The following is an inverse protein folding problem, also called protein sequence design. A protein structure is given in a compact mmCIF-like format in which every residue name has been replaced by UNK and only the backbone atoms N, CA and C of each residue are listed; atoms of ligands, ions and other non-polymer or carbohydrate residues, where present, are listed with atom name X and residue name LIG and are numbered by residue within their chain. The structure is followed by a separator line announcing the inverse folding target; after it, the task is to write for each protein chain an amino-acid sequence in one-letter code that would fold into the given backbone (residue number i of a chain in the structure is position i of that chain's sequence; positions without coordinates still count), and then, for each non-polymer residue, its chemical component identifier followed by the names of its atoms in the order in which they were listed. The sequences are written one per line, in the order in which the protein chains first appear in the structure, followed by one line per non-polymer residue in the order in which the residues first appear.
data_IF_203855807859
#
_entry.id   IF_203855807859
#
_cell.length_a   1.000
_cell.length_b   1.000
_cell.length_c   1.000
_cell.angle_alpha   90.00
_cell.angle_beta   90.00
_cell.angle_gamma   90.00
#
_symmetry.space_group_name_H-M   'P 1'
#
loop_
_entity.id
_entity.type
_entity.pdbx_description
1 polymer ?
#
# COMPACT_ATOMS: atom_id res chain seq x y z
N UNK A 1 -18.53 13.31 10.66
CA UNK A 1 -17.69 13.07 11.01
C UNK A 1 -16.28 13.98 10.26
N UNK A 2 -15.16 14.59 11.17
CA UNK A 2 -14.04 15.37 10.22
C UNK A 2 -13.51 14.67 9.16
N UNK A 3 -12.48 15.14 8.37
CA UNK A 3 -11.99 13.74 7.70
C UNK A 3 -10.68 13.06 7.44
N UNK A 4 -10.16 13.13 8.90
CA UNK A 4 -9.64 12.75 9.80
C UNK A 4 -10.11 11.61 10.30
N UNK A 5 -11.68 11.95 11.13
CA UNK A 5 -11.99 10.94 12.16
C UNK A 5 -12.85 9.98 10.64
N UNK A 6 -13.05 10.11 9.38
CA UNK A 6 -13.79 9.58 8.42
C UNK A 6 -12.90 8.69 7.42
N UNK A 7 -11.17 8.66 7.72
CA UNK A 7 -10.01 8.17 7.81
C UNK A 7 -10.11 7.10 8.46
N UNK A 8 -9.86 7.31 9.86
CA UNK A 8 -9.61 6.51 11.01
C UNK A 8 -11.02 5.87 11.03
N UNK A 9 -12.29 5.64 10.57
CA UNK A 9 -12.90 4.98 10.77
C UNK A 9 -12.79 4.09 9.93
N UNK A 10 -12.98 4.44 8.70
CA UNK A 10 -12.27 3.50 7.51
C UNK A 10 -11.43 2.62 7.78
N UNK A 11 -10.45 3.04 8.58
CA UNK A 11 -9.24 1.86 8.09
C UNK A 11 -9.22 0.84 9.76
N UNK A 12 -10.39 1.28 10.93
CA UNK A 12 -11.17 0.65 11.97
C UNK A 12 -11.97 0.00 11.43
N UNK A 13 -13.03 -0.32 9.92
CA UNK A 13 -13.80 -0.79 9.83
C UNK A 13 -14.91 -0.92 10.55
N UNK A 14 -15.26 0.77 11.08
CA UNK A 14 -16.59 1.48 11.37
C UNK A 14 -17.01 2.27 10.10
N UNK A 15 -18.80 2.58 10.75
CA UNK A 15 -19.32 3.05 9.66
C UNK A 15 -19.01 4.29 9.25
N UNK A 16 -18.54 5.09 8.47
CA UNK A 16 -18.56 6.11 8.15
C UNK A 16 -19.73 6.93 7.41
N UNK A 17 -19.97 8.44 7.58
CA UNK A 17 -21.32 8.89 7.31
C UNK A 17 -20.81 9.37 5.05
N UNK A 18 -19.43 9.63 5.46
CA UNK A 18 -19.38 9.20 3.72
C UNK A 18 -17.69 8.97 3.56
N UNK A 19 -17.34 8.53 2.22
CA UNK A 19 -15.87 8.21 1.91
C UNK A 19 -15.08 9.25 2.22
N UNK A 20 -13.92 8.80 2.63
CA UNK A 20 -12.39 9.79 3.07
C UNK A 20 -12.16 10.52 1.45
N UNK A 21 -12.39 11.79 1.41
CA UNK A 21 -11.65 12.51 0.16
C UNK A 21 -10.10 11.90 0.10
N UNK A 22 -9.68 11.79 -1.33
CA UNK A 22 -8.46 11.56 -1.66
C UNK A 22 -7.61 13.03 -0.54
N UNK A 23 -7.74 13.93 -0.39
CA UNK A 23 -6.55 14.62 0.07
C UNK A 23 -6.77 14.69 1.64
N UNK A 24 -7.29 13.99 2.17
CA UNK A 24 -7.38 13.30 3.35
C UNK A 24 -6.45 11.89 3.64
N UNK A 25 -5.90 11.05 2.47
CA UNK A 25 -5.22 10.16 2.41
C UNK A 25 -3.75 10.49 1.73
N UNK A 26 -2.82 11.00 2.72
CA UNK A 26 -1.87 11.28 2.25
C UNK A 26 -0.64 9.85 1.54
N UNK A 27 -0.76 9.84 0.02
CA UNK A 27 -0.18 8.39 -0.47
C UNK A 27 1.43 9.18 -0.16
N UNK A 28 2.63 8.67 0.84
CA UNK A 28 3.40 8.25 0.65
C UNK A 28 4.16 7.03 -0.06
N UNK A 29 4.35 7.89 -1.01
CA UNK A 29 5.40 6.17 -1.83
C UNK A 29 6.20 6.20 -1.49
N UNK A 30 6.44 5.02 -0.20
CA UNK A 30 7.18 4.23 1.03
C UNK A 30 8.44 3.82 -0.42
N UNK A 31 9.36 4.59 -0.21
CA UNK A 31 10.49 3.54 -0.09
C UNK A 31 11.37 4.64 0.79
N UNK A 32 12.19 3.78 1.68
CA UNK A 32 12.61 3.79 2.88
C UNK A 32 12.39 4.46 4.17
N UNK A 33 12.42 3.28 5.09
CA UNK A 33 12.53 3.35 6.69
C UNK A 33 14.03 3.56 6.84
N UNK A 34 14.45 4.74 7.73
CA UNK A 34 15.69 4.37 8.69
C UNK A 34 17.45 4.22 7.25
N UNK A 35 17.28 4.23 6.40
CA UNK A 35 18.87 3.96 6.02
C UNK A 35 18.74 5.36 4.80
N UNK A 36 19.69 6.21 5.63
CA UNK A 36 19.96 8.06 4.58
C UNK A 36 21.56 7.86 5.36
N UNK A 37 22.29 7.92 4.33
CA UNK A 37 23.64 9.04 4.78
C UNK A 37 22.63 10.03 4.60
N UNK A 38 24.12 11.23 4.85
CA UNK A 38 23.54 12.62 5.17
C UNK A 38 23.33 13.53 3.94
N UNK A 39 22.63 14.09 4.31
CA UNK A 39 21.52 14.61 3.01
C UNK A 39 21.98 15.53 1.93
N UNK A 40 23.00 15.51 1.45
CA UNK A 40 23.72 16.41 0.80
C UNK A 40 23.88 16.31 -0.63
N UNK A 41 24.34 15.05 -1.00
CA UNK A 41 24.84 14.75 -2.07
C UNK A 41 24.59 13.00 -2.72
N UNK A 42 24.68 12.68 -3.66
CA UNK A 42 24.50 11.03 -4.41
C UNK A 42 25.41 10.32 -3.85
N UNK A 43 24.97 9.34 -3.82
CA UNK A 43 25.90 7.85 -3.21
C UNK A 43 25.29 6.49 -3.06
N UNK A 44 25.98 5.51 -3.05
CA UNK A 44 26.09 4.07 -2.89
C UNK A 44 26.05 3.80 -1.58
N UNK A 45 24.59 2.62 -0.87
CA UNK A 45 24.64 2.15 -0.01
C UNK A 45 26.07 1.11 0.33
N UNK A 46 24.86 0.63 1.84
CA UNK A 46 25.73 -0.62 1.99
C UNK A 46 25.56 -1.60 1.60
N UNK A 47 25.14 -1.87 0.78
CA UNK A 47 24.09 -3.15 -0.39
C UNK A 47 25.53 -3.19 -1.72
N UNK A 48 25.86 -2.10 -1.92
CA UNK A 48 26.39 -1.43 -3.23
C UNK A 48 25.89 -1.16 -4.33
N UNK A 49 24.55 -0.54 -4.00
CA UNK A 49 23.35 0.22 -4.84
C UNK A 49 23.62 1.54 -5.05
N UNK A 50 23.63 2.22 -6.57
CA UNK A 50 23.59 3.71 -6.08
C UNK A 50 22.77 4.39 -6.45
N UNK A 51 22.48 5.11 -5.03
CA UNK A 51 21.12 6.06 -5.43
C UNK A 51 21.77 7.47 -5.83
N UNK A 52 20.79 7.94 -6.67
CA UNK A 52 20.90 9.58 -6.95
C UNK A 52 19.76 10.28 -5.95
N UNK A 53 20.04 11.68 -5.55
CA UNK A 53 19.38 12.72 -5.02
C UNK A 53 18.72 13.28 -6.36
N UNK A 54 16.63 13.17 -6.03
CA UNK A 54 16.18 13.84 -6.93
C UNK A 54 15.44 15.32 -5.60
N UNK A 55 15.48 16.40 -6.16
CA UNK A 55 15.08 17.46 -5.73
C UNK A 55 13.26 17.56 -5.76
N UNK A 56 13.20 16.69 -6.28
CA UNK A 56 11.75 16.77 -6.62
C UNK A 56 11.24 15.79 -5.97
N UNK A 57 11.36 14.74 -5.72
CA UNK A 57 10.83 13.74 -4.51
C UNK A 57 11.11 14.24 -3.01
N UNK A 58 10.53 15.25 -2.37
CA UNK A 58 10.45 15.96 -1.47
C UNK A 58 10.54 14.85 -0.08
N UNK A 59 11.54 14.23 0.73
CA UNK A 59 11.29 13.37 1.35
C UNK A 59 10.80 13.98 2.30
N UNK A 60 10.07 13.30 3.57
CA UNK A 60 9.07 14.15 4.43
C UNK A 60 9.86 14.29 5.51
N UNK A 61 9.49 15.70 6.16
CA UNK A 61 10.28 16.81 6.80
C UNK A 61 10.61 16.06 7.88
N UNK A 62 11.65 15.96 8.89
CA UNK A 62 11.71 15.13 10.34
C UNK A 62 10.64 15.48 11.14
N UNK A 63 9.17 16.20 11.47
CA UNK A 63 8.36 16.39 11.96
C UNK A 63 7.31 16.33 11.93
N UNK A 64 7.34 15.37 10.17
CA UNK A 64 6.12 15.07 9.40
C UNK A 64 5.56 13.78 9.69
N UNK A 65 4.26 13.47 10.50
CA UNK A 65 3.93 12.21 11.12
C UNK A 65 2.48 12.08 10.51
N UNK A 66 3.02 11.46 9.44
CA UNK A 66 1.59 11.02 8.30
C UNK A 66 0.68 10.35 9.35
N UNK A 67 -0.72 10.05 9.17
CA UNK A 67 -1.72 9.37 9.85
C UNK A 67 -1.51 7.83 8.86
N UNK A 68 -1.61 7.68 7.64
CA UNK A 68 -1.13 6.70 7.38
C UNK A 68 -0.03 6.47 6.24
N UNK A 69 0.54 5.28 5.63
CA UNK A 69 1.49 4.86 4.76
C UNK A 69 1.00 4.80 3.80
N UNK A 70 1.23 4.13 2.66
CA UNK A 70 0.96 3.55 1.41
C UNK A 70 2.14 2.81 0.71
N UNK A 71 2.33 2.11 1.39
CA UNK A 71 3.33 1.03 0.73
C UNK A 71 3.10 0.58 -0.51
N UNK A 72 3.98 0.64 -1.35
CA UNK A 72 3.96 0.58 -3.09
C UNK A 72 5.04 -0.79 -3.84
N UNK A 73 4.19 -2.02 -3.83
CA UNK A 73 4.99 -3.04 -4.36
C UNK A 73 4.01 -3.92 -4.86
N UNK A 74 4.44 -4.32 -6.07
CA UNK A 74 3.45 -5.38 -6.73
C UNK A 74 3.95 -7.01 -6.82
N UNK A 75 2.35 -7.68 -6.67
CA UNK A 75 3.03 -8.51 -6.23
C UNK A 75 2.61 -9.74 -7.85
N UNK A 76 1.68 -9.26 -8.68
CA UNK A 76 0.93 -9.62 -9.79
C UNK A 76 0.89 -9.17 -10.84
N UNK A 77 0.58 -9.92 -12.22
CA UNK A 77 0.63 -9.39 -13.41
C UNK A 77 -0.91 -9.57 -13.26
N UNK A 78 -2.19 -9.49 -14.68
CA UNK A 78 -3.49 -9.51 -14.63
C UNK A 78 -3.14 -10.87 -14.60
N UNK A 79 -2.63 -12.08 -14.49
CA UNK A 79 -3.30 -13.45 -14.41
C UNK A 79 -2.91 -14.37 -13.73
N UNK A 80 -1.86 -13.70 -12.87
CA UNK A 80 -1.48 -14.43 -12.01
C UNK A 80 -0.10 -13.62 -10.89
N UNK A 81 0.01 -14.30 -9.77
CA UNK A 81 1.44 -13.40 -9.37
C UNK A 81 2.87 -13.62 -10.35
N UNK A 82 3.88 -12.43 -9.67
CA UNK A 82 5.08 -12.78 -10.18
C UNK A 82 5.86 -13.79 -9.86
N UNK A 83 5.37 -14.75 -8.72
CA UNK A 83 6.23 -15.41 -7.92
C UNK A 83 5.71 -16.51 -7.67
N UNK A 84 6.06 -17.67 -7.15
CA UNK A 84 5.28 -18.71 -6.61
C UNK A 84 4.65 -17.65 -5.03
N UNK A 85 3.65 -18.51 -4.68
CA UNK A 85 3.47 -17.92 -3.30
C UNK A 85 4.04 -18.40 -2.02
N UNK A 86 4.47 -19.84 -2.42
CA UNK A 86 5.20 -19.77 -1.66
C UNK A 86 6.71 -18.99 -0.95
N UNK A 87 7.09 -18.88 -2.60
CA UNK A 87 8.71 -17.83 -2.85
C UNK A 87 8.21 -16.32 -2.14
N UNK A 88 6.94 -16.09 -2.41
CA UNK A 88 6.07 -14.90 -1.77
C UNK A 88 6.77 -15.02 0.16
N UNK A 89 5.91 -15.69 0.80
CA UNK A 89 6.15 -16.21 2.20
C UNK A 89 7.21 -16.51 2.22
N UNK A 90 8.26 -17.06 1.63
CA UNK A 90 9.77 -17.07 1.96
C UNK A 90 10.26 -15.09 2.24
N UNK A 91 10.38 -14.94 1.10
CA UNK A 91 11.20 -13.48 1.01
C UNK A 91 10.54 -12.14 1.38
N UNK A 92 9.37 -11.91 0.81
CA UNK A 92 8.99 -10.91 0.67
C UNK A 92 7.60 -10.66 2.34
N UNK A 93 6.83 -11.56 2.32
CA UNK A 93 6.02 -11.57 4.00
C UNK A 93 6.91 -11.45 5.00
N UNK A 94 7.82 -11.78 5.52
CA UNK A 94 8.57 -11.25 6.55
C UNK A 94 9.30 -9.59 6.45
N UNK A 95 9.47 -9.38 5.53
CA UNK A 95 9.81 -7.99 5.18
C UNK A 95 8.90 -6.78 5.47
N UNK A 96 7.61 -7.41 4.91
CA UNK A 96 6.51 -6.37 4.26
C UNK A 96 5.89 -6.62 6.32
N UNK A 97 5.89 -7.60 6.57
CA UNK A 97 5.31 -7.58 8.39
C UNK A 97 6.64 -6.44 8.77
N UNK A 98 7.55 -6.48 8.41
CA UNK A 98 8.90 -5.44 9.65
C UNK A 98 8.01 -4.21 8.91
N UNK A 99 8.07 -3.84 7.77
CA UNK A 99 7.44 -2.36 7.68
C UNK A 99 6.10 -2.46 7.80
N UNK A 100 5.39 -2.99 8.25
CA UNK A 100 3.85 -2.85 9.06
C UNK A 100 4.26 -2.95 10.52
N UNK A 101 4.48 -3.30 11.33
CA UNK A 101 5.07 -3.79 12.27
C UNK A 101 5.89 -2.29 13.01
N UNK A 102 6.52 -1.75 12.19
CA UNK A 102 7.51 -0.32 12.07
C UNK A 102 5.97 0.79 12.27
N UNK A 103 5.16 0.45 11.27
CA UNK A 103 4.04 1.75 10.84
C UNK A 103 3.31 1.66 11.94
N UNK A 104 2.92 0.55 12.48
CA UNK A 104 2.45 0.55 13.64
C UNK A 104 2.86 1.21 14.96
N UNK A 105 4.28 0.66 15.34
CA UNK A 105 5.21 1.42 16.17
C UNK A 105 4.88 2.76 16.41
N UNK A 106 5.33 3.59 14.98
CA UNK A 106 5.10 5.18 15.17
C UNK A 106 3.34 5.61 15.32
N UNK A 107 2.82 4.69 15.33
CA UNK A 107 0.93 5.40 15.49
C UNK A 107 0.29 5.23 14.50
N UNK A 108 1.17 4.79 13.10
CA UNK A 108 0.28 5.10 11.49
C UNK A 108 -0.51 4.13 11.44
N UNK A 109 -1.25 4.07 10.16
CA UNK A 109 -2.10 2.85 9.34
C UNK A 109 -1.20 3.01 8.17
N UNK A 110 -1.01 1.48 8.03
CA UNK A 110 -0.75 0.37 6.98
C UNK A 110 -0.99 0.45 5.78
N UNK A 111 -1.10 1.08 4.62
CA UNK A 111 -1.49 0.55 3.61
C UNK A 111 -1.10 -0.05 2.36
N UNK A 112 -1.21 -1.26 1.90
CA UNK A 112 -0.46 -1.73 0.98
C UNK A 112 -1.10 -1.69 -0.72
N UNK A 113 -0.24 -0.75 -1.39
CA UNK A 113 -1.09 -1.15 -3.11
C UNK A 113 0.12 -1.73 -3.74
N UNK A 114 -0.45 -2.94 -4.45
CA UNK A 114 -0.24 -3.84 -5.25
C UNK A 114 -1.31 -4.35 -6.04
N UNK A 115 -0.98 -3.96 -7.35
CA UNK A 115 -1.55 -4.36 -8.09
C UNK A 115 -1.67 -5.88 -9.05
N UNK A 116 -2.42 -6.10 -9.67
CA UNK A 116 -2.29 -7.69 -10.64
C UNK A 116 -2.99 -8.88 -9.63
N UNK A 117 -3.18 -10.11 -9.97
CA UNK A 117 -4.03 -10.81 -9.54
C UNK A 117 -2.89 -12.29 -8.60
N UNK A 118 -3.19 -11.76 -7.28
CA UNK A 118 -3.05 -12.14 -6.17
C UNK A 118 -3.97 -13.00 -4.64
N UNK A 119 -4.90 -13.37 -5.16
CA UNK A 119 -5.59 -13.79 -4.46
C UNK A 119 -5.12 -14.95 -3.58
N UNK A 120 -4.08 -15.85 -3.71
CA UNK A 120 -3.18 -16.55 -2.91
C UNK A 120 -2.37 -15.93 -1.43
N UNK A 121 -2.71 -15.00 -1.56
CA UNK A 121 -2.20 -14.39 -0.38
C UNK A 121 -2.29 -12.77 -0.03
N UNK A 122 -3.60 -12.76 -0.56
CA UNK A 122 -4.38 -11.95 0.30
C UNK A 122 -4.67 -12.28 1.81
N UNK A 123 -5.27 -13.38 2.25
CA UNK A 123 -5.31 -13.55 3.66
C UNK A 123 -4.56 -13.34 4.37
N UNK A 124 -3.05 -13.34 3.84
CA UNK A 124 -2.00 -13.62 4.69
C UNK A 124 -1.73 -11.86 4.89
N UNK A 125 -2.03 -10.90 3.99
CA UNK A 125 -2.05 -9.40 4.24
C UNK A 125 -2.99 -8.96 5.93
N UNK A 126 -4.20 -9.61 5.93
CA UNK A 126 -4.68 -9.67 7.33
C UNK A 126 -3.86 -10.56 8.09
N UNK A 127 -3.26 -11.58 7.95
CA UNK A 127 -2.50 -12.18 9.09
C UNK A 127 -1.32 -11.21 9.68
N UNK A 128 -0.44 -10.81 8.71
CA UNK A 128 0.44 -9.80 9.35
C UNK A 128 -0.06 -8.62 9.70
N UNK A 129 -1.17 -7.81 10.17
CA UNK A 129 -1.69 -6.91 9.87
C UNK A 129 -1.43 -5.10 9.11
N UNK A 130 -1.91 -5.79 8.05
CA UNK A 130 -2.10 -5.11 6.84
C UNK A 130 -3.55 -4.41 6.61
N UNK A 131 -3.48 -2.87 7.03
CA UNK A 131 -4.74 -2.60 7.41
C UNK A 131 -5.50 -2.01 6.27
N UNK A 132 -4.77 -1.67 5.39
CA UNK A 132 -5.54 -1.47 3.82
C UNK A 132 -5.02 -2.23 2.50
N UNK A 133 -5.16 -2.32 1.98
CA UNK A 133 -4.85 -3.18 0.16
C UNK A 133 -5.61 -2.27 -0.99
N UNK A 134 -5.02 -1.61 -1.58
CA UNK A 134 -5.68 -1.39 -2.59
C UNK A 134 -5.12 -2.30 -3.70
N UNK A 135 -5.67 -2.60 -3.96
CA UNK A 135 -5.76 -4.10 -5.08
C UNK A 135 -6.63 -3.96 -6.59
N UNK A 136 -6.89 -4.97 -7.64
CA UNK A 136 -7.32 -4.47 -8.72
C UNK A 136 -8.65 -5.43 -8.32
N UNK A 137 -9.61 -5.15 -8.96
CA UNK A 137 -11.23 -5.94 -9.33
C UNK A 137 -10.92 -7.15 -9.76
N UNK A 138 -9.58 -7.55 -10.56
CA UNK A 138 -9.70 -9.06 -10.85
C UNK A 138 -8.95 -10.23 -10.08
N UNK A 139 -9.16 -9.71 -8.92
CA UNK A 139 -9.17 -10.52 -7.85
C UNK A 139 -10.63 -10.14 -7.39
N UNK A 140 -11.41 -11.27 -6.52
CA UNK A 140 -12.75 -11.92 -6.23
C UNK A 140 -12.91 -10.93 -5.09
N UNK A 141 -12.87 -9.86 -4.77
CA UNK A 141 -13.18 -8.85 -3.42
C UNK A 141 -14.32 -9.11 -2.92
N UNK A 142 -15.28 -10.09 -3.35
CA UNK A 142 -16.43 -10.16 -2.14
C UNK A 142 -15.94 -11.23 -1.28
N UNK A 143 -15.34 -12.11 -2.13
CA UNK A 143 -14.73 -13.71 -1.61
C UNK A 143 -13.65 -13.46 -0.65
N UNK A 144 -12.48 -12.63 -0.90
CA UNK A 144 -11.62 -12.11 -0.08
C UNK A 144 -12.47 -11.22 1.07
N UNK A 145 -13.58 -10.45 1.06
CA UNK A 145 -13.95 -9.61 2.05
C UNK A 145 -14.45 -10.54 3.05
N UNK A 146 -15.11 -11.78 2.85
CA UNK A 146 -15.74 -12.79 3.70
C UNK A 146 -14.51 -13.52 4.19
N UNK A 147 -13.02 -13.54 3.83
CA UNK A 147 -12.17 -14.41 4.59
C UNK A 147 -11.48 -13.79 5.46
N UNK A 148 -11.13 -12.43 4.93
CA UNK A 148 -10.69 -11.56 5.89
C UNK A 148 -11.42 -10.80 6.68
N UNK A 149 -12.77 -10.70 6.55
CA UNK A 149 -13.75 -10.09 7.25
C UNK A 149 -13.63 -8.72 8.08
N UNK A 150 -13.36 -8.32 9.16
CA UNK A 150 -12.66 -6.68 9.63
C UNK A 150 -11.59 -6.84 9.65
N UNK A 151 -10.49 -7.04 9.18
CA UNK A 151 -9.64 -7.38 9.47
C UNK A 151 -7.99 -6.78 8.34
N UNK A 152 -9.26 -6.27 7.23
CA UNK A 152 -7.97 -5.76 6.03
C UNK A 152 -9.68 -4.83 5.68
N UNK A 153 -9.21 -3.87 5.09
CA UNK A 153 -9.71 -2.97 4.54
C UNK A 153 -9.66 -3.15 2.86
N UNK A 154 -10.26 -2.90 1.71
CA UNK A 154 -10.03 -3.04 0.44
C UNK A 154 -10.27 -1.52 -0.19
N UNK A 155 -9.10 -0.96 -0.46
CA UNK A 155 -8.92 -0.02 -1.69
C UNK A 155 -9.09 -0.36 -2.30
N UNK A 156 -9.88 -0.33 -3.48
CA UNK A 156 -10.40 -0.80 -4.47
C UNK A 156 -11.25 0.29 -5.12
N UNK A 157 -10.48 1.08 -6.69
CA UNK A 157 -11.03 1.70 -7.31
C UNK A 157 -12.03 1.22 -8.19
N UNK A 158 -13.35 1.74 -8.41
CA UNK A 158 -14.32 1.16 -9.54
C UNK A 158 -14.16 0.97 -10.67
N UNK A 159 -13.99 -0.08 -11.68
CA UNK A 159 -13.75 -0.36 -13.27
C UNK A 159 -12.50 0.83 -13.68
N UNK A 160 -11.68 1.41 -13.32
CA UNK A 160 -11.42 2.40 -14.03
C UNK A 160 -10.89 1.61 -15.18
N UNK A 161 -9.92 0.01 -15.68
CA UNK A 161 -9.48 0.08 -17.02
C UNK A 161 -10.70 0.01 -17.93
N UNK A 162 -12.36 -0.07 -17.24
CA UNK A 162 -13.15 0.57 -18.59
C UNK A 162 -13.40 1.21 -19.14
N UNK A 163 -13.39 2.63 -17.84
CA UNK A 163 -13.03 3.60 -18.54
C UNK A 163 -12.04 4.24 -19.30
N UNK A 164 -10.55 3.64 -18.95
CA UNK A 164 -9.64 3.95 -19.93
C UNK A 164 -9.27 3.70 -21.30
N UNK A 165 -9.83 2.31 -21.38
CA UNK A 165 -10.31 1.42 -22.69
C UNK A 165 -10.84 2.27 -23.51
N UNK A 166 -12.47 2.56 -23.32
CA UNK A 166 -13.16 3.59 -23.42
C UNK A 166 -12.41 4.79 -23.81
N UNK A 167 -11.93 5.53 -23.77
CA UNK A 167 -11.57 6.69 -24.11
C UNK A 167 -10.49 6.68 -25.33
N UNK A 168 -9.48 5.31 -25.12
CA UNK A 168 -8.56 5.11 -25.93
C UNK A 168 -9.22 4.19 -27.40
N UNK A 169 -10.51 3.79 -27.38
CA UNK A 169 -11.22 3.38 -28.58
C UNK A 169 -11.95 4.12 -29.56
N UNK A 170 -12.13 6.02 -29.52
CA UNK A 170 -12.53 6.65 -30.00
C UNK A 170 -11.36 7.60 -30.62
N UNK A 171 -10.17 6.96 -30.99
CA UNK A 171 -8.82 7.68 -31.60
C UNK A 171 -8.40 6.87 -32.40
#
# INVERSE_FOLDING_TARGET
MTDKERVLAFFHHEMTDELPPDKALLVVRGNTFHERPPFVQDGIDWFGVPWKREDNINALAPDYRPDVIMFHDDYGTQTNMFFSPEVWREFFKPQLKKAVDKTHELGMIFELHSCGFMEQIVPEFAEIGVDSWQGQEINDIPTLKAVTGNKLAYHTTPQYQDFEGAICQEL
#
